data_IF_376067475471
#
_entry.id   IF_376067475471
#
_cell.length_a   1.000
_cell.length_b   1.000
_cell.length_c   1.000
_cell.angle_alpha   90.00
_cell.angle_beta   90.00
_cell.angle_gamma   90.00
#
_symmetry.space_group_name_H-M   'P 1'
#
loop_
_entity.id
_entity.type
_entity.pdbx_description
1 polymer ?
#
# COMPACT_ATOMS: atom_id res chain seq x y z
N UNK A 1 15.01 0.91 17.34
CA UNK A 1 14.95 1.90 16.59
C UNK A 1 13.74 2.51 16.66
N UNK A 2 13.40 3.81 17.07
CA UNK A 2 12.80 4.74 17.41
C UNK A 2 12.37 5.83 16.39
N UNK A 3 11.23 5.20 15.56
CA UNK A 3 10.55 5.90 14.70
C UNK A 3 9.98 6.90 15.57
N UNK A 4 10.50 8.01 15.51
CA UNK A 4 9.66 9.16 15.57
C UNK A 4 8.65 9.68 15.10
N UNK A 5 7.11 9.54 15.63
CA UNK A 5 5.88 9.69 15.13
C UNK A 5 5.94 11.38 15.22
N UNK A 6 5.52 11.70 14.02
CA UNK A 6 5.01 13.55 13.97
C UNK A 6 4.15 13.63 14.65
N UNK A 7 4.16 14.58 15.54
CA UNK A 7 3.19 15.41 16.07
C UNK A 7 2.16 15.18 15.43
N UNK A 8 1.66 16.03 13.86
CA UNK A 8 1.04 15.95 12.89
C UNK A 8 0.23 14.62 12.93
N UNK A 9 1.11 13.37 12.62
CA UNK A 9 0.24 11.99 11.79
C UNK A 9 -0.77 11.38 13.21
N UNK A 10 -0.48 12.51 15.02
CA UNK A 10 -1.72 11.88 15.65
C UNK A 10 -2.70 12.67 15.83
N UNK A 11 -2.42 14.21 15.21
CA UNK A 11 -3.40 15.24 14.62
C UNK A 11 -4.52 15.19 13.43
N UNK A 12 -4.12 13.99 13.07
CA UNK A 12 -5.09 13.79 11.35
C UNK A 12 -5.77 12.95 11.75
N UNK A 13 -6.32 12.09 13.05
CA UNK A 13 -7.44 11.69 13.70
C UNK A 13 -8.54 12.60 13.61
N UNK A 14 -8.41 14.31 13.58
CA UNK A 14 -9.47 14.94 14.12
C UNK A 14 -10.07 15.57 13.01
N UNK A 15 -9.31 15.53 11.34
CA UNK A 15 -9.46 15.86 10.35
C UNK A 15 -10.37 14.61 9.29
N UNK A 16 -10.75 13.77 10.36
CA UNK A 16 -11.53 12.70 9.47
C UNK A 16 -12.82 12.36 9.28
N UNK A 17 -13.33 12.32 7.58
CA UNK A 17 -14.64 12.28 7.66
C UNK A 17 -15.73 11.32 8.54
N UNK A 18 -16.83 10.74 8.68
CA UNK A 18 -16.98 9.83 9.10
C UNK A 18 -16.73 8.83 8.35
N UNK A 19 -16.74 8.44 7.44
CA UNK A 19 -16.94 7.06 6.46
C UNK A 19 -15.30 6.86 6.96
N UNK A 20 -14.33 7.73 7.00
CA UNK A 20 -12.70 7.65 7.31
C UNK A 20 -12.53 7.47 8.68
N UNK A 21 -13.22 7.88 9.39
CA UNK A 21 -13.16 7.49 10.80
C UNK A 21 -13.70 5.92 11.22
N UNK A 22 -14.85 5.58 10.25
CA UNK A 22 -15.88 4.41 10.38
C UNK A 22 -14.37 3.35 10.36
N UNK A 23 -13.69 3.38 8.72
CA UNK A 23 -12.31 2.61 8.39
C UNK A 23 -11.89 2.59 9.72
N UNK A 24 -10.91 3.59 10.01
CA UNK A 24 -10.11 4.06 11.17
C UNK A 24 -10.17 3.30 12.27
N UNK A 25 -11.43 3.49 13.22
CA UNK A 25 -12.05 2.94 13.72
C UNK A 25 -11.96 0.66 13.91
N UNK A 26 -12.33 0.54 12.91
CA UNK A 26 -12.73 -0.57 12.47
C UNK A 26 -11.42 -1.64 12.17
N UNK A 27 -10.48 -0.75 11.63
CA UNK A 27 -9.23 -1.04 11.62
C UNK A 27 -8.22 -1.59 12.65
N UNK A 28 -8.18 -0.17 13.84
CA UNK A 28 -7.53 -0.40 14.32
C UNK A 28 -8.08 -1.34 15.56
N UNK A 29 -9.51 -1.37 15.76
CA UNK A 29 -10.39 -2.43 16.59
C UNK A 29 -9.23 -3.84 15.77
N UNK A 30 -9.25 -4.26 14.73
CA UNK A 30 -8.60 -5.64 14.59
C UNK A 30 -7.70 -5.37 14.99
N UNK A 31 -6.40 -4.29 14.82
CA UNK A 31 -5.11 -4.25 15.22
C UNK A 31 -5.08 -4.76 16.61
N UNK A 32 -6.25 -4.29 17.35
CA UNK A 32 -5.58 -3.81 18.92
C UNK A 32 -6.20 -5.54 19.35
N UNK A 33 -7.03 -6.02 18.89
CA UNK A 33 -7.64 -7.48 18.96
C UNK A 33 -6.85 -8.86 18.55
N UNK A 34 -5.63 -8.47 17.52
CA UNK A 34 -4.68 -8.99 16.96
C UNK A 34 -5.52 -9.92 15.93
N UNK A 35 -6.68 -9.24 15.60
CA UNK A 35 -7.27 -10.30 14.30
C UNK A 35 -6.67 -10.52 13.85
N UNK A 36 -6.89 -11.10 12.04
CA UNK A 36 -6.37 -11.30 10.80
C UNK A 36 -7.39 -10.23 10.20
N UNK A 37 -6.86 -9.29 9.16
CA UNK A 37 -8.07 -8.69 8.76
C UNK A 37 -7.10 -8.33 6.97
N UNK A 38 -8.20 -8.43 6.42
CA UNK A 38 -7.57 -7.77 4.40
C UNK A 38 -8.36 -6.70 4.39
N UNK A 39 -7.68 -5.53 4.15
CA UNK A 39 -8.78 -4.23 4.12
C UNK A 39 -8.43 -3.83 2.56
N UNK A 40 -9.60 -3.20 1.84
CA UNK A 40 -9.43 -2.66 0.51
C UNK A 40 -9.88 -0.95 0.93
N UNK A 41 -8.86 -0.02 0.70
CA UNK A 41 -9.52 0.93 1.06
C UNK A 41 -9.44 2.02 0.16
N UNK A 42 -10.60 2.17 -0.74
CA UNK A 42 -11.00 3.20 -1.81
C UNK A 42 -11.48 3.86 -1.15
N UNK A 43 -11.46 5.58 -2.45
CA UNK A 43 -12.64 6.45 -1.27
C UNK A 43 -11.99 7.97 -2.06
N UNK A 44 -13.03 8.86 -2.77
CA UNK A 44 -13.11 10.02 -3.70
C UNK A 44 -11.60 10.88 -3.40
N UNK A 45 -10.52 10.75 -3.90
CA UNK A 45 -9.21 12.19 -4.04
C UNK A 45 -8.15 11.55 -3.17
N UNK A 46 -7.36 11.28 -3.30
CA UNK A 46 -5.96 11.26 -3.18
C UNK A 46 -5.56 11.42 -1.28
N UNK A 47 -6.15 13.34 -1.10
CA UNK A 47 -5.62 13.35 0.12
C UNK A 47 -6.42 13.00 1.37
N UNK A 48 -7.27 12.52 1.19
CA UNK A 48 -8.91 11.94 2.52
C UNK A 48 -7.81 10.61 2.36
N UNK A 49 -7.53 9.26 1.38
CA UNK A 49 -7.43 8.33 2.03
C UNK A 49 -6.02 8.14 2.70
N UNK A 50 -4.90 9.37 1.97
CA UNK A 50 -3.45 9.49 3.06
C UNK A 50 -3.85 9.81 4.17
N UNK A 51 -4.82 10.85 4.45
CA UNK A 51 -4.91 11.07 5.95
C UNK A 51 -5.25 10.23 6.57
N UNK A 52 -6.06 9.28 6.26
CA UNK A 52 -6.75 7.86 7.14
C UNK A 52 -5.58 6.96 7.38
N UNK A 53 -4.93 6.86 6.97
CA UNK A 53 -3.78 5.71 6.03
C UNK A 53 -1.66 6.29 7.70
N UNK A 54 -1.74 7.90 7.28
CA UNK A 54 -1.14 8.60 8.14
C UNK A 54 -1.62 8.53 9.67
N UNK A 55 -3.15 9.01 10.45
CA UNK A 55 -3.72 8.26 11.12
C UNK A 55 -3.22 6.89 11.77
N UNK A 56 -3.50 5.93 11.12
CA UNK A 56 -3.41 4.82 11.31
C UNK A 56 -2.15 4.56 11.88
N UNK A 57 -1.12 4.84 10.83
CA UNK A 57 0.65 4.88 11.09
C UNK A 57 1.07 5.24 12.37
N UNK A 58 0.28 6.42 12.58
CA UNK A 58 0.71 7.56 13.82
C UNK A 58 0.42 6.95 14.96
N UNK A 59 -1.16 6.24 15.40
CA UNK A 59 -1.61 6.09 16.27
C UNK A 59 -0.94 4.61 16.92
N UNK A 60 -0.45 3.40 15.81
CA UNK A 60 -0.35 2.05 16.24
C UNK A 60 1.06 2.26 16.35
N UNK A 61 2.10 3.11 15.78
CA UNK A 61 3.22 3.64 16.13
C UNK A 61 3.38 4.64 17.60
N UNK A 62 2.26 5.31 17.99
CA UNK A 62 2.52 6.30 19.13
C UNK A 62 2.39 5.17 20.45
N UNK A 63 1.66 4.23 20.15
CA UNK A 63 1.34 2.61 21.35
C UNK A 63 2.69 2.13 21.14
N UNK A 64 4.13 2.37 20.84
CA UNK A 64 4.67 1.43 20.74
C UNK A 64 4.82 0.18 20.00
N UNK A 65 4.03 -0.18 18.90
CA UNK A 65 3.71 -1.00 17.86
C UNK A 65 4.20 -0.72 16.51
N UNK A 66 4.54 -1.75 15.84
CA UNK A 66 5.22 -1.97 14.64
C UNK A 66 3.97 -1.90 13.62
N UNK A 67 3.96 -0.51 12.85
CA UNK A 67 3.19 -0.56 12.05
C UNK A 67 4.12 -0.24 10.31
N UNK A 68 3.99 -0.86 9.26
CA UNK A 68 4.98 -1.04 8.14
C UNK A 68 4.14 -0.70 7.00
N UNK A 69 4.93 0.90 6.37
CA UNK A 69 4.03 2.10 5.33
C UNK A 69 4.93 0.93 3.88
N UNK A 70 4.30 0.23 3.25
CA UNK A 70 4.94 0.49 1.94
C UNK A 70 4.12 0.72 0.57
N UNK A 71 4.58 1.12 -0.52
CA UNK A 71 4.02 1.05 -1.87
C UNK A 71 4.67 0.83 -2.85
N UNK A 72 3.56 0.60 -3.93
CA UNK A 72 4.34 0.12 -5.37
C UNK A 72 5.78 0.70 -6.20
N UNK A 73 5.10 2.38 -5.80
CA UNK A 73 5.83 3.08 -6.73
C UNK A 73 6.74 4.11 -5.45
N UNK A 74 8.52 4.56 -5.81
CA UNK A 74 8.79 5.31 -4.87
C UNK A 74 8.43 6.71 -4.21
N UNK A 75 8.05 6.98 -5.62
CA UNK A 75 6.98 8.73 -4.83
C UNK A 75 5.91 8.09 -4.26
N UNK A 76 5.38 7.27 -4.59
CA UNK A 76 4.10 7.30 -3.21
C UNK A 76 4.45 6.37 -2.20
N UNK A 77 5.50 5.60 -2.18
CA UNK A 77 6.58 5.26 -0.82
C UNK A 77 6.96 6.56 -0.02
N UNK A 78 7.30 7.45 -0.46
CA UNK A 78 7.68 9.21 0.19
C UNK A 78 6.69 9.58 0.75
N UNK A 79 5.38 10.10 -0.06
CA UNK A 79 4.59 10.33 0.79
C UNK A 79 3.96 9.73 2.11
N UNK A 80 4.06 8.13 2.27
CA UNK A 80 3.70 7.62 3.59
C UNK A 80 4.75 7.84 4.78
N UNK A 81 4.34 7.84 5.53
CA UNK A 81 5.26 8.24 7.31
C UNK A 81 6.02 6.81 6.91
N UNK A 82 7.64 7.00 7.06
CA UNK A 82 8.23 5.74 7.11
C UNK A 82 8.36 4.95 5.92
N UNK A 83 7.52 5.12 4.90
CA UNK A 83 7.31 4.13 3.89
C UNK A 83 8.92 4.19 2.83
N UNK A 84 8.29 2.83 2.45
CA UNK A 84 9.50 2.03 1.65
C UNK A 84 8.77 1.26 0.52
N UNK A 85 9.66 1.30 -1.26
CA UNK A 85 8.63 0.11 -2.21
C UNK A 85 8.63 -0.94 -1.53
N UNK A 86 7.28 -1.51 -1.42
CA UNK A 86 6.95 -3.11 -1.46
C UNK A 86 8.39 -3.91 -2.25
N UNK A 87 8.76 -3.50 -2.93
CA UNK A 87 10.31 -4.33 -3.29
C UNK A 87 10.76 -4.23 -2.30
N UNK A 88 11.55 -3.48 -1.94
CA UNK A 88 12.54 -3.06 -1.01
C UNK A 88 12.23 -3.67 0.72
N UNK A 89 10.98 -3.50 1.18
CA UNK A 89 10.66 -3.07 2.02
C UNK A 89 9.92 -4.94 2.07
N UNK A 90 9.82 -6.00 1.44
CA UNK A 90 9.44 -7.70 1.86
C UNK A 90 10.59 -8.11 0.45
N UNK A 91 11.60 -7.27 0.50
CA UNK A 91 12.40 -8.01 -0.56
C UNK A 91 12.47 -9.08 -1.53
N UNK A 92 11.29 -8.51 -2.41
CA UNK A 92 10.55 -9.07 -3.86
C UNK A 92 11.58 -9.03 -4.81
N UNK A 93 12.08 -10.04 -5.57
CA UNK A 93 12.49 -10.44 -6.23
C UNK A 93 12.07 -9.62 -7.89
N UNK A 94 12.97 -8.78 -8.80
CA UNK A 94 12.70 -8.17 -9.91
C UNK A 94 11.74 -9.57 -10.71
N UNK A 95 12.64 -10.89 -11.14
CA UNK A 95 11.85 -11.82 -11.37
C UNK A 95 10.81 -12.56 -10.70
N UNK A 96 9.35 -12.86 -11.18
CA UNK A 96 8.93 -13.45 -10.05
C UNK A 96 7.80 -14.57 -10.87
N UNK A 97 7.40 -16.19 -10.24
CA UNK A 97 6.64 -16.62 -11.35
C UNK A 97 5.28 -17.11 -10.04
N UNK A 98 4.95 -18.27 -10.07
CA UNK A 98 3.78 -19.02 -9.57
C UNK A 98 4.74 -19.95 -8.03
N UNK A 99 5.42 -19.98 -8.33
CA UNK A 99 6.54 -20.42 -7.12
C UNK A 99 7.24 -20.12 -6.32
N UNK A 100 7.54 -18.47 -6.97
CA UNK A 100 8.65 -18.02 -6.08
C UNK A 100 8.32 -17.12 -4.86
N UNK A 101 9.26 -17.04 -3.62
CA UNK A 101 9.29 -16.43 -2.42
C UNK A 101 10.16 -15.66 -2.53
N UNK A 102 9.87 -14.63 -1.68
CA UNK A 102 10.61 -13.24 -1.03
C UNK A 102 11.87 -13.54 -1.17
N UNK A 103 13.02 -13.02 -1.31
CA UNK A 103 14.82 -12.87 -0.89
C UNK A 103 14.88 -12.88 0.81
N UNK A 104 13.22 -13.12 1.71
CA UNK A 104 13.53 -12.55 2.88
C UNK A 104 13.78 -14.32 3.80
N UNK A 105 14.72 -14.28 4.21
CA UNK A 105 15.07 -16.01 5.36
C UNK A 105 13.85 -16.10 6.31
N UNK A 106 13.69 -16.41 6.40
CA UNK A 106 12.84 -16.86 7.64
C UNK A 106 13.04 -16.59 8.84
N UNK A 107 14.84 -16.88 9.44
CA UNK A 107 15.06 -16.24 10.56
C UNK A 107 15.91 -14.87 10.40
N UNK A 108 15.53 -14.11 9.25
CA UNK A 108 16.14 -12.94 8.84
C UNK A 108 15.71 -11.73 9.50
N UNK A 109 16.42 -10.72 9.56
CA UNK A 109 15.81 -9.75 10.28
C UNK A 109 14.51 -9.15 9.76
N UNK A 110 14.27 -9.23 8.13
CA UNK A 110 12.94 -8.78 7.86
C UNK A 110 12.09 -9.94 8.28
N UNK A 111 12.19 -11.21 7.95
CA UNK A 111 10.85 -11.97 8.60
C UNK A 111 10.63 -11.77 10.74
N UNK A 112 12.34 -11.46 10.99
CA UNK A 112 11.23 -10.67 12.25
C UNK A 112 10.55 -9.54 12.31
N UNK A 113 11.13 -8.74 11.16
CA UNK A 113 10.01 -7.40 11.17
C UNK A 113 8.49 -7.85 10.87
N UNK A 114 7.91 -8.56 9.88
CA UNK A 114 6.96 -9.18 9.65
C UNK A 114 6.36 -9.68 10.87
N UNK A 115 6.76 -10.68 11.43
CA UNK A 115 6.55 -11.26 12.76
C UNK A 115 5.59 -10.39 13.74
N UNK A 116 6.45 -9.14 14.09
CA UNK A 116 6.62 -8.17 15.16
C UNK A 116 5.56 -7.31 14.69
N UNK A 117 4.75 -6.88 13.47
CA UNK A 117 4.06 -6.20 12.51
C UNK A 117 2.65 -6.56 12.90
N UNK A 118 2.54 -5.53 13.45
CA UNK A 118 0.58 -5.23 14.10
C UNK A 118 -0.26 -4.98 12.31
N UNK A 119 0.39 -3.89 11.63
CA UNK A 119 -0.29 -3.14 10.66
C UNK A 119 0.50 -3.37 9.67
N UNK A 120 0.61 -3.50 8.38
CA UNK A 120 1.22 -3.25 7.50
C UNK A 120 0.41 -2.55 6.10
N UNK A 121 0.52 -1.63 5.33
CA UNK A 121 -0.26 -0.70 4.59
C UNK A 121 0.71 -0.65 3.18
N UNK A 122 0.05 -1.69 2.42
CA UNK A 122 0.52 -1.25 0.91
C UNK A 122 -0.19 -0.80 -0.14
N UNK A 123 0.25 0.03 -0.40
CA UNK A 123 -0.34 1.91 -1.18
C UNK A 123 0.08 1.46 -3.02
N UNK A 124 -0.95 1.42 -3.64
CA UNK A 124 -0.71 1.49 -5.26
C UNK A 124 -0.79 -0.36 -5.14
N UNK A 125 -1.22 -1.10 -3.77
CA UNK A 125 -1.24 -2.37 -4.12
C UNK A 125 -1.49 -3.27 -5.96
N UNK A 126 -2.51 -2.95 -5.97
CA UNK A 126 -3.43 -3.18 -7.25
C UNK A 126 -2.57 -2.90 -8.52
N UNK A 127 -1.65 -2.19 -8.66
CA UNK A 127 -0.71 -1.52 -9.88
C UNK A 127 0.31 -2.64 -9.59
N UNK A 128 1.15 -3.52 -8.64
CA UNK A 128 1.42 -4.44 -8.65
C UNK A 128 1.00 -5.44 -9.58
N UNK A 129 2.11 -6.50 -10.24
CA UNK A 129 1.47 -7.69 -10.58
C UNK A 129 1.36 -8.42 -9.60
N UNK A 130 0.30 -9.37 -10.41
CA UNK A 130 -0.72 -10.46 -9.80
C UNK A 130 0.58 -11.55 -9.01
N UNK A 131 1.82 -12.51 -9.84
CA UNK A 131 2.72 -12.84 -8.92
C UNK A 131 3.17 -12.15 -7.91
N UNK A 132 3.22 -10.76 -8.09
CA UNK A 132 4.52 -9.97 -6.79
C UNK A 132 3.43 -10.11 -5.66
N UNK A 133 2.27 -10.00 -5.69
CA UNK A 133 1.11 -9.93 -4.38
C UNK A 133 0.94 -11.24 -3.75
N UNK A 134 1.19 -12.23 -4.67
CA UNK A 134 0.93 -13.79 -4.26
C UNK A 134 2.59 -14.10 -3.80
N UNK A 135 3.43 -13.74 -4.19
CA UNK A 135 4.82 -13.92 -3.55
C UNK A 135 5.14 -13.23 -2.48
N UNK A 136 4.64 -12.31 -1.98
CA UNK A 136 4.72 -11.95 -0.78
C UNK A 136 3.41 -12.47 0.30
N UNK A 137 2.49 -12.71 -0.49
CA UNK A 137 1.40 -13.42 0.65
C UNK A 137 2.22 -14.98 1.02
N UNK A 138 2.89 -15.49 -0.30
CA UNK A 138 3.47 -16.84 -0.02
C UNK A 138 4.13 -16.95 1.36
N UNK A 139 5.54 -15.92 1.03
CA UNK A 139 6.23 -15.98 2.06
C UNK A 139 5.62 -15.39 3.47
N UNK A 140 4.83 -14.45 3.37
CA UNK A 140 3.81 -14.05 5.01
C UNK A 140 3.55 -15.44 5.68
N UNK A 141 2.71 -16.24 4.75
CA UNK A 141 2.28 -17.68 5.07
C UNK A 141 3.60 -18.13 5.97
N UNK A 142 4.87 -18.63 5.05
CA UNK A 142 5.40 -19.46 5.41
C UNK A 142 6.31 -19.06 6.95
N UNK A 143 6.49 -17.03 6.30
CA UNK A 143 6.92 -16.47 8.29
C UNK A 143 6.65 -16.75 9.27
N UNK A 144 4.91 -16.49 8.93
CA UNK A 144 4.13 -16.80 10.12
C UNK A 144 3.84 -18.24 10.91
N UNK A 145 4.19 -18.75 10.14
CA UNK A 145 3.77 -20.36 10.12
C UNK A 145 2.18 -20.51 10.19
N UNK A 146 1.41 -20.14 8.85
CA UNK A 146 -0.41 -20.08 8.91
C UNK A 146 -0.65 -20.18 7.61
N UNK A 147 -1.63 -20.79 6.87
CA UNK A 147 -2.01 -20.67 5.66
C UNK A 147 -2.86 -19.51 5.49
N UNK A 148 -3.04 -18.88 6.65
CA UNK A 148 -4.19 -17.55 6.46
C UNK A 148 -3.29 -16.78 5.22
N UNK A 149 -4.11 -16.02 4.66
CA UNK A 149 -3.95 -14.65 4.03
C UNK A 149 -2.65 -14.09 4.20
N UNK A 150 -1.53 -13.72 3.64
CA UNK A 150 -0.41 -12.98 4.97
C UNK A 150 -0.07 -13.24 6.03
N UNK A 151 -0.50 -14.53 6.15
CA UNK A 151 0.01 -15.09 7.28
C UNK A 151 -0.43 -14.21 8.86
N UNK A 152 -2.10 -14.45 8.52
CA UNK A 152 -2.99 -13.52 9.73
C UNK A 152 -2.74 -12.09 10.19
N UNK A 153 -2.21 -11.05 8.90
CA UNK A 153 -1.35 -9.90 9.52
C UNK A 153 -2.58 -9.03 9.17
N UNK A 154 -3.09 -7.63 9.64
CA UNK A 154 -3.90 -7.01 9.29
C UNK A 154 -3.12 -6.56 8.28
N UNK A 155 -3.87 -5.99 7.28
CA UNK A 155 -3.22 -5.63 5.53
C UNK A 155 -4.56 -4.78 5.31
N UNK A 156 -3.38 -3.39 4.91
CA UNK A 156 -4.13 -2.63 4.02
C UNK A 156 -3.81 -2.63 2.48
N UNK A 157 -4.40 -2.92 1.71
CA UNK A 157 -4.33 -2.50 0.01
C UNK A 157 -5.19 -1.60 0.01
N UNK A 158 -4.11 -0.12 -0.70
CA UNK A 158 -4.84 1.06 -1.43
C UNK A 158 -5.28 0.85 -2.74
N UNK A 159 -6.51 1.14 -2.90
CA UNK A 159 -6.18 1.37 -4.96
C UNK A 159 -5.96 2.86 -5.28
N UNK A 160 -5.30 2.89 -6.27
CA UNK A 160 -4.82 4.41 -6.73
C UNK A 160 -5.71 4.45 -8.24
N UNK A 161 -6.09 5.67 -8.37
CA UNK A 161 -7.13 5.70 -9.62
C UNK A 161 -8.17 5.26 -9.80
N UNK A 162 -9.03 6.69 -9.20
CA UNK A 162 -10.68 6.77 -9.40
C UNK A 162 -10.73 7.29 -10.71
N UNK A 163 -9.95 8.30 -10.93
CA UNK A 163 -10.07 9.18 -12.86
C UNK A 163 -10.51 8.05 -13.74
N UNK A 164 -9.38 7.32 -13.31
CA UNK A 164 -9.70 5.57 -14.58
C UNK A 164 -11.09 4.74 -14.40
N UNK A 165 -11.10 5.10 -13.05
CA UNK A 165 -12.54 4.06 -12.44
C UNK A 165 -13.40 4.35 -13.35
N UNK A 166 -13.97 6.34 -13.33
CA UNK A 166 -14.98 6.78 -13.11
C UNK A 166 -15.26 7.45 -14.35
N UNK A 167 -13.45 7.67 -15.49
CA UNK A 167 -13.36 8.14 -16.53
C UNK A 167 -12.85 7.31 -17.21
N UNK A 168 -13.97 6.85 -17.75
CA UNK A 168 -13.57 5.72 -19.25
C UNK A 168 -12.16 6.11 -20.62
N UNK A 169 -12.63 7.52 -20.75
CA UNK A 169 -11.85 7.77 -21.47
C UNK A 169 -10.10 8.14 -20.82
N UNK A 170 -9.77 8.58 -19.58
CA UNK A 170 -9.00 8.86 -18.59
C UNK A 170 -8.02 6.73 -18.37
N UNK A 171 -8.71 5.94 -18.67
CA UNK A 171 -8.58 4.88 -17.99
C UNK A 171 -8.26 4.13 -19.67
N UNK A 172 -9.29 4.59 -20.63
CA UNK A 172 -8.56 3.46 -21.83
C UNK A 172 -7.20 4.71 -22.54
N UNK A 173 -6.97 5.48 -22.01
CA UNK A 173 -5.60 6.40 -22.09
C UNK A 173 -4.44 5.67 -21.49
N UNK A 174 -4.36 5.58 -20.11
CA UNK A 174 -3.81 4.93 -19.50
C UNK A 174 -3.63 3.47 -19.94
N UNK A 175 -4.34 2.72 -20.51
CA UNK A 175 -4.17 1.36 -21.03
C UNK A 175 -3.54 1.53 -22.18
N UNK A 176 -3.58 2.38 -22.82
CA UNK A 176 -3.04 2.53 -24.48
C UNK A 176 -1.40 3.11 -24.29
N UNK A 177 -0.98 3.86 -23.28
CA UNK A 177 -0.30 4.71 -22.41
C UNK A 177 0.67 3.29 -21.93
N UNK A 178 0.13 2.48 -21.51
CA UNK A 178 0.78 1.24 -20.54
C UNK A 178 1.42 0.07 -21.60
N UNK A 179 0.62 -0.02 -22.55
CA UNK A 179 0.50 -1.03 -23.48
C UNK A 179 1.57 -0.57 -24.97
N UNK A 180 2.07 0.73 -24.35
CA UNK A 180 3.03 1.06 -25.67
C UNK A 180 1.75 1.76 -27.35
N UNK A 181 0.36 2.01 -27.04
CA UNK A 181 -0.03 1.51 -28.28
C UNK A 181 -0.36 3.46 -28.60
N UNK A 182 0.05 4.27 -27.50
CA UNK A 182 -0.37 5.52 -27.52
C UNK A 182 0.81 6.48 -28.16
N UNK A 183 0.18 7.37 -29.15
CA UNK A 183 1.18 7.83 -29.89
C UNK A 183 1.73 8.93 -29.81
N UNK A 184 3.28 8.92 -29.78
CA UNK A 184 4.30 10.15 -29.27
C UNK A 184 4.61 11.22 -30.18
N UNK A 185 4.30 12.09 -29.84
CA UNK A 185 4.49 13.41 -30.72
C UNK A 185 6.02 13.86 -30.87
N UNK A 186 7.13 13.34 -29.56
CA UNK A 186 8.43 13.90 -29.83
C UNK A 186 8.79 12.80 -28.90
N UNK A 187 10.99 12.33 -29.19
CA UNK A 187 11.67 12.17 -28.24
C UNK A 187 10.84 11.23 -26.98
N UNK A 188 9.90 10.11 -27.20
CA UNK A 188 9.41 9.06 -26.71
C UNK A 188 8.48 10.29 -25.35
N UNK A 189 7.71 11.14 -25.78
CA UNK A 189 6.90 11.98 -25.24
C UNK A 189 5.37 12.13 -25.32
N UNK A 190 4.62 11.73 -24.71
CA UNK A 190 3.03 11.58 -24.90
C UNK A 190 2.42 12.31 -24.89
N UNK A 191 1.66 13.48 -25.77
CA UNK A 191 1.04 14.45 -25.59
C UNK A 191 -0.43 13.92 -24.80
N UNK A 192 -0.58 14.56 -23.22
CA UNK A 192 -1.82 14.28 -23.03
C UNK A 192 -3.06 15.15 -23.59
N UNK A 193 -4.02 14.44 -23.72
CA UNK A 193 -5.40 14.86 -24.19
C UNK A 193 -5.55 16.13 -23.79
N UNK A 194 -6.57 16.97 -24.30
CA UNK A 194 -6.66 18.66 -23.81
C UNK A 194 -7.85 18.25 -22.99
N UNK A 195 -8.44 17.53 -23.59
CA UNK A 195 -9.69 16.75 -22.51
C UNK A 195 -9.22 16.19 -20.73
N UNK A 196 -8.07 16.34 -20.67
CA UNK A 196 -7.30 15.52 -19.26
C UNK A 196 -6.52 16.86 -18.95
N UNK A 197 -6.48 17.97 -19.25
CA UNK A 197 -5.59 18.81 -18.85
C UNK A 197 -6.81 19.80 -18.16
N UNK A 198 -6.26 20.19 -16.90
CA UNK A 198 -7.07 21.23 -16.13
C UNK A 198 -6.79 22.58 -16.87
N UNK A 199 -7.85 23.24 -17.50
CA UNK A 199 -7.57 24.30 -17.81
C UNK A 199 -7.59 25.19 -16.74
#
# INVERSE_FOLDING_TARGET
MSVKVPAEDVAAQSKLNQEQAQAYNTILERVNSETPGLFFVDGPGEPGKHSCIAALLGKVRSEGMIALASATSGVAAVILPGGRTAHSRFSIPLQVDETTMTNMSKQGGGAKLIRQAKLIIWDEAPMAKRHTIETVDRSFRDIMDSDIPFGGKVMIQLSTNMRARVDTTFSNFLLRVGNGEETTIQDNLIALPEQMTIQ
#
